data_IF_324074138302
#
_entry.id   IF_324074138302
#
_cell.length_a   1.000
_cell.length_b   1.000
_cell.length_c   1.000
_cell.angle_alpha   90.00
_cell.angle_beta   90.00
_cell.angle_gamma   90.00
#
_symmetry.space_group_name_H-M   'P 1'
#
loop_
_entity.id
_entity.type
_entity.pdbx_description
1 polymer ?
#
# COMPACT_ATOMS: atom_id res chain seq x y z
N UNK A 1 17.64 17.92 64.16
CA UNK A 1 18.60 17.32 63.51
C UNK A 1 18.26 15.76 63.24
N UNK A 2 18.17 15.42 61.72
CA UNK A 2 18.22 15.68 60.53
C UNK A 2 16.92 15.25 59.64
N UNK A 3 16.06 16.22 59.73
CA UNK A 3 14.73 15.95 58.32
C UNK A 3 15.22 16.02 57.01
N UNK A 4 15.82 16.52 56.92
CA UNK A 4 15.84 17.40 55.39
C UNK A 4 16.70 16.18 54.90
N UNK A 5 18.00 15.71 55.55
CA UNK A 5 18.37 14.66 54.59
C UNK A 5 17.63 13.20 54.25
N UNK A 6 16.73 12.69 55.85
CA UNK A 6 15.75 12.18 54.75
C UNK A 6 14.56 12.53 54.28
N UNK A 7 14.88 13.86 53.33
CA UNK A 7 13.95 13.99 52.23
C UNK A 7 15.17 14.45 51.21
N UNK A 8 16.15 14.01 50.93
CA UNK A 8 17.22 14.03 49.80
C UNK A 8 17.00 12.78 49.14
N UNK A 9 16.66 13.57 47.47
CA UNK A 9 16.65 12.92 45.93
C UNK A 9 18.25 11.92 45.78
N UNK A 10 19.09 12.98 45.98
CA UNK A 10 20.63 12.37 46.48
C UNK A 10 21.12 11.22 46.99
N UNK A 11 20.50 10.63 48.50
CA UNK A 11 20.71 10.08 48.72
C UNK A 11 20.22 8.16 48.51
N UNK A 12 20.69 7.53 47.83
CA UNK A 12 20.75 6.87 46.97
C UNK A 12 19.83 5.63 48.08
N UNK A 13 18.83 5.10 48.41
CA UNK A 13 18.27 4.21 48.98
C UNK A 13 18.38 3.01 48.71
N UNK A 14 18.68 2.25 48.95
CA UNK A 14 18.53 0.56 48.70
C UNK A 14 16.81 0.36 48.68
N UNK A 15 15.94 0.70 47.08
CA UNK A 15 14.80 0.28 47.05
C UNK A 15 14.42 -0.44 46.17
N UNK A 16 13.37 -1.57 46.46
CA UNK A 16 12.93 -1.93 45.33
C UNK A 16 12.62 -1.72 43.66
N UNK A 17 12.86 -0.41 43.81
CA UNK A 17 12.66 0.24 42.45
C UNK A 17 13.35 0.46 41.74
N UNK A 18 14.76 -0.20 42.42
CA UNK A 18 15.76 -0.60 41.67
C UNK A 18 16.04 -1.58 40.60
N UNK A 19 15.19 -2.69 41.31
CA UNK A 19 15.08 -4.31 40.76
C UNK A 19 14.01 -3.72 39.68
N UNK A 20 12.74 -2.95 39.79
CA UNK A 20 11.55 -2.65 38.92
C UNK A 20 12.59 -1.91 37.83
N UNK A 21 13.21 -1.25 38.25
CA UNK A 21 13.69 -0.77 36.57
C UNK A 21 14.42 -1.35 35.73
N UNK A 22 15.64 -2.55 36.63
CA UNK A 22 16.42 -3.45 35.57
C UNK A 22 15.17 -4.19 34.67
N UNK A 23 14.53 -5.08 35.78
CA UNK A 23 13.57 -5.61 35.36
C UNK A 23 12.54 -5.10 34.05
N UNK A 24 12.21 -3.62 33.93
CA UNK A 24 11.43 -2.93 32.98
C UNK A 24 12.61 -2.92 31.81
N UNK A 25 13.60 -2.01 31.64
CA UNK A 25 14.68 -2.48 30.94
C UNK A 25 14.97 -3.47 30.50
N UNK A 26 14.75 -4.34 30.74
CA UNK A 26 15.37 -5.76 30.58
C UNK A 26 14.29 -6.39 29.34
N UNK A 27 13.01 -6.53 30.42
CA UNK A 27 12.34 -6.48 29.35
C UNK A 27 11.95 -6.19 28.36
N UNK A 28 12.09 -5.14 28.05
CA UNK A 28 12.20 -3.86 26.97
C UNK A 28 12.99 -4.62 25.93
N UNK A 29 14.31 -4.96 26.92
CA UNK A 29 14.91 -4.84 25.30
C UNK A 29 15.21 -6.65 25.11
N UNK A 30 14.36 -7.30 25.98
CA UNK A 30 13.92 -8.69 25.31
C UNK A 30 12.81 -8.79 24.32
N UNK A 31 12.10 -7.96 24.58
CA UNK A 31 10.91 -7.26 23.45
C UNK A 31 11.54 -7.19 22.05
N UNK A 32 12.81 -5.97 21.85
CA UNK A 32 12.77 -5.96 20.99
C UNK A 32 13.78 -6.87 20.15
N UNK A 33 14.68 -7.61 21.15
CA UNK A 33 15.26 -8.88 20.84
C UNK A 33 14.48 -9.68 19.78
N UNK A 34 13.39 -10.06 20.84
CA UNK A 34 12.67 -11.01 20.27
C UNK A 34 11.48 -10.60 18.91
N UNK A 35 11.47 -9.58 18.77
CA UNK A 35 10.87 -8.58 17.50
C UNK A 35 11.91 -8.84 16.56
N UNK A 36 13.01 -8.58 16.73
CA UNK A 36 14.08 -8.25 15.75
C UNK A 36 14.37 -10.34 14.94
N UNK A 37 14.14 -11.16 16.03
CA UNK A 37 14.27 -12.70 15.55
C UNK A 37 13.16 -13.37 15.00
N UNK A 38 11.92 -12.44 15.28
CA UNK A 38 11.24 -12.67 15.02
C UNK A 38 10.83 -12.39 13.19
N UNK A 39 10.87 -11.18 13.22
CA UNK A 39 11.10 -10.35 11.82
C UNK A 39 12.27 -11.29 10.62
N UNK A 40 13.65 -11.77 11.32
CA UNK A 40 14.40 -12.25 10.63
C UNK A 40 14.02 -13.49 10.03
N UNK A 41 13.00 -14.65 10.88
CA UNK A 41 12.86 -15.65 10.49
C UNK A 41 11.42 -15.39 9.77
N UNK A 42 10.49 -14.65 9.61
CA UNK A 42 9.24 -14.38 9.48
C UNK A 42 9.96 -13.52 8.01
N UNK A 43 10.71 -12.99 7.49
CA UNK A 43 11.19 -12.15 6.55
C UNK A 43 10.70 -12.88 5.58
N UNK A 44 9.76 -12.81 4.32
CA UNK A 44 9.49 -13.05 3.33
C UNK A 44 10.81 -12.32 2.24
N UNK A 45 10.77 -13.48 1.27
CA UNK A 45 12.10 -13.10 0.67
C UNK A 45 11.98 -11.95 -0.13
N UNK A 46 13.42 -10.99 -0.60
CA UNK A 46 13.17 -10.11 -1.26
C UNK A 46 12.65 -9.86 -2.42
N UNK A 47 11.76 -8.96 -2.88
CA UNK A 47 10.74 -9.25 -4.12
C UNK A 47 12.21 -7.96 -4.89
N UNK A 48 12.63 -8.81 -5.92
CA UNK A 48 13.37 -7.64 -6.60
C UNK A 48 12.00 -6.88 -7.61
N UNK A 49 12.46 -5.70 -7.23
CA UNK A 49 11.46 -4.35 -7.92
C UNK A 49 11.54 -4.20 -8.92
N UNK A 50 13.01 -4.44 -9.29
CA UNK A 50 13.91 -3.82 -11.06
C UNK A 50 13.48 -4.91 -11.61
N UNK A 51 12.40 -5.89 -11.50
CA UNK A 51 12.75 -6.71 -12.11
C UNK A 51 12.20 -6.49 -13.62
N UNK A 52 12.46 -6.78 -15.09
CA UNK A 52 11.76 -5.98 -16.47
C UNK A 52 10.50 -7.01 -16.44
N UNK A 53 9.57 -6.30 -16.39
CA UNK A 53 8.23 -6.62 -16.77
C UNK A 53 8.31 -7.54 -17.78
N UNK A 54 8.09 -9.03 -17.97
CA UNK A 54 7.59 -9.97 -19.05
C UNK A 54 6.54 -8.97 -19.90
N UNK A 55 7.39 -8.64 -20.78
CA UNK A 55 6.28 -7.95 -21.82
C UNK A 55 5.56 -9.18 -22.59
N UNK A 56 4.53 -9.66 -22.61
CA UNK A 56 3.72 -10.21 -22.91
C UNK A 56 2.93 -9.98 -24.35
N UNK A 57 4.17 -9.76 -25.28
CA UNK A 57 3.53 -9.42 -27.02
C UNK A 57 2.71 -10.79 -27.18
N UNK A 58 1.24 -10.30 -27.55
CA UNK A 58 0.71 -11.15 -28.07
C UNK A 58 0.86 -11.32 -29.48
N UNK A 59 2.01 -12.03 -29.98
CA UNK A 59 2.34 -12.90 -31.16
C UNK A 59 0.87 -13.46 -32.17
N UNK A 60 0.84 -12.88 -33.40
CA UNK A 60 -0.85 -13.71 -33.75
C UNK A 60 0.28 -14.71 -35.03
N UNK A 61 0.46 -15.85 -33.89
CA UNK A 61 0.60 -17.77 -34.31
C UNK A 61 -0.38 -17.99 -35.60
N UNK A 62 -0.53 -17.53 -36.76
CA UNK A 62 -1.07 -18.01 -37.76
C UNK A 62 -1.60 -17.50 -39.24
N UNK A 63 -1.89 -17.80 -40.21
CA UNK A 63 -2.70 -17.29 -40.95
C UNK A 63 -3.36 -16.53 -40.82
N UNK A 64 -2.99 -15.20 -41.84
CA UNK A 64 -4.68 -13.92 -41.75
C UNK A 64 -6.27 -14.87 -41.65
N UNK A 65 -6.36 -14.40 -41.03
CA UNK A 65 -8.51 -14.77 -41.19
C UNK A 65 -8.74 -14.57 -42.88
N UNK A 66 -9.47 -15.28 -43.22
CA UNK A 66 -9.80 -14.87 -44.35
C UNK A 66 -11.12 -14.07 -44.05
N UNK A 67 -10.64 -12.65 -45.18
CA UNK A 67 -11.76 -11.24 -45.01
C UNK A 67 -13.07 -11.93 -45.05
N UNK A 68 -13.18 -13.46 -45.76
CA UNK A 68 -14.41 -13.77 -46.29
C UNK A 68 -15.62 -14.37 -44.80
N UNK A 69 -13.95 -14.86 -43.79
CA UNK A 69 -14.81 -15.71 -42.44
C UNK A 69 -14.87 -14.80 -41.22
N UNK A 70 -14.63 -13.04 -41.96
CA UNK A 70 -15.09 -12.03 -40.47
C UNK A 70 -16.40 -11.60 -40.46
N UNK A 71 -17.04 -11.91 -39.72
CA UNK A 71 -18.20 -11.22 -39.24
C UNK A 71 -18.34 -9.63 -40.37
N UNK A 72 -19.00 -9.77 -40.88
CA UNK A 72 -19.26 -8.70 -42.00
C UNK A 72 -20.00 -7.32 -40.96
N UNK A 73 -19.56 -6.52 -41.36
CA UNK A 73 -19.34 -5.34 -40.49
C UNK A 73 -21.17 -4.98 -40.51
N UNK A 74 -21.68 -5.43 -39.33
CA UNK A 74 -23.28 -4.20 -40.11
C UNK A 74 -23.34 -3.06 -40.70
N UNK A 75 -23.67 -2.76 -41.63
CA UNK A 75 -23.87 -1.87 -42.41
C UNK A 75 -24.25 -1.15 -41.94
N UNK A 76 -24.71 0.32 -40.83
CA UNK A 76 -25.01 1.15 -40.31
C UNK A 76 -25.98 1.92 -41.59
N UNK A 77 -26.93 2.23 -40.75
CA UNK A 77 -27.86 2.53 -41.88
C UNK A 77 -27.46 4.16 -41.74
N UNK A 78 -28.17 4.75 -42.96
CA UNK A 78 -27.69 6.12 -43.81
C UNK A 78 -28.37 6.99 -42.44
N UNK A 79 -27.42 8.04 -42.18
CA UNK A 79 -27.68 8.80 -41.05
C UNK A 79 -28.80 9.70 -41.20
N UNK A 80 -30.56 10.15 -40.58
CA UNK A 80 -31.43 10.19 -41.06
C UNK A 80 -31.40 11.71 -41.32
N UNK A 81 -31.87 12.52 -42.31
CA UNK A 81 -31.35 13.70 -42.57
C UNK A 81 -32.22 15.14 -41.39
N UNK A 82 -31.27 15.89 -40.86
CA UNK A 82 -31.49 16.47 -39.70
C UNK A 82 -32.38 17.86 -40.75
N UNK A 83 -33.60 18.30 -39.73
CA UNK A 83 -34.64 18.69 -40.06
C UNK A 83 -34.60 20.21 -39.33
N UNK A 84 -33.89 21.20 -39.71
CA UNK A 84 -33.47 22.58 -39.67
C UNK A 84 -34.71 23.14 -38.40
N UNK A 85 -35.27 22.89 -37.07
CA UNK A 85 -35.71 24.03 -36.39
C UNK A 85 -35.55 25.21 -36.34
N UNK A 86 -36.60 25.90 -36.86
CA UNK A 86 -36.63 27.49 -37.44
C UNK A 86 -37.50 28.41 -35.89
N UNK A 87 -36.78 28.34 -34.90
CA UNK A 87 -36.74 28.93 -33.70
C UNK A 87 -37.47 30.80 -33.75
N UNK A 88 -38.86 31.04 -34.02
CA UNK A 88 -39.13 32.15 -33.37
C UNK A 88 -39.60 32.70 -32.02
N UNK A 89 -38.58 32.94 -31.14
CA UNK A 89 -39.43 33.91 -30.28
C UNK A 89 -39.23 35.43 -30.16
N UNK A 90 -40.97 35.33 -29.70
CA UNK A 90 -41.34 36.45 -30.46
C UNK A 90 -41.81 37.34 -29.26
N UNK A 91 -41.09 38.54 -28.95
CA UNK A 91 -41.05 39.14 -27.47
C UNK A 91 -42.09 40.03 -27.78
N UNK A 92 -43.23 39.94 -26.85
CA UNK A 92 -44.17 41.55 -26.65
C UNK A 92 -44.53 41.11 -25.09
#
# INVERSE_FOLDING_TARGET
MDSALTHSLLVARPTKLSRFVVFSVGGHLAVLVAAILYARFTATPKVDLDTKPINASLVRLGKPRDPKLLPRKEQAQPPPKEVAATGSYTHL
#
